data_IF_961030439124
#
_entry.id   IF_961030439124
#
_cell.length_a   1.000
_cell.length_b   1.000
_cell.length_c   1.000
_cell.angle_alpha   90.00
_cell.angle_beta   90.00
_cell.angle_gamma   90.00
#
_symmetry.space_group_name_H-M   'P 1'
#
loop_
_entity.id
_entity.type
_entity.pdbx_description
1 polymer ?
#
# COMPACT_ATOMS: atom_id res chain seq x y z
N UNK A 1 -69.49 -15.84 19.40
CA UNK A 1 -68.66 -17.24 18.81
C UNK A 1 -68.02 -17.17 17.83
N UNK A 2 -67.28 -16.11 17.29
CA UNK A 2 -66.98 -16.04 15.98
C UNK A 2 -65.58 -17.18 15.60
N UNK A 3 -65.00 -17.79 14.70
CA UNK A 3 -64.28 -19.03 14.61
C UNK A 3 -63.05 -18.45 14.17
N UNK A 4 -61.78 -19.14 14.59
CA UNK A 4 -60.70 -19.24 14.47
C UNK A 4 -60.01 -18.97 13.05
N UNK A 5 -61.13 -18.70 12.11
CA UNK A 5 -60.13 -18.99 10.53
C UNK A 5 -60.52 -17.14 10.27
N UNK A 6 -61.28 -16.00 10.71
CA UNK A 6 -61.52 -15.40 10.48
C UNK A 6 -60.14 -14.29 11.03
N UNK A 7 -60.00 -14.39 12.14
CA UNK A 7 -58.87 -13.52 12.52
C UNK A 7 -57.74 -14.07 11.92
N UNK A 8 -57.34 -14.68 11.22
CA UNK A 8 -56.14 -15.42 10.35
C UNK A 8 -56.04 -14.51 8.89
N UNK A 9 -57.25 -13.56 8.36
CA UNK A 9 -57.35 -13.50 7.48
C UNK A 9 -57.26 -12.26 7.18
N UNK A 10 -57.49 -11.63 8.57
CA UNK A 10 -58.22 -9.83 8.35
C UNK A 10 -56.27 -9.47 8.94
N UNK A 11 -55.61 -10.17 9.50
CA UNK A 11 -53.86 -10.00 9.88
C UNK A 11 -53.06 -10.15 8.59
N UNK A 12 -53.27 -11.44 7.78
CA UNK A 12 -52.70 -11.27 6.39
C UNK A 12 -53.24 -9.97 5.48
N UNK A 13 -54.38 -9.26 5.32
CA UNK A 13 -54.90 -8.32 4.65
C UNK A 13 -53.97 -7.16 4.87
N UNK A 14 -53.82 -6.93 6.91
CA UNK A 14 -52.89 -5.61 7.00
C UNK A 14 -51.50 -5.73 6.93
N UNK A 15 -51.01 -7.01 6.66
CA UNK A 15 -49.49 -6.54 6.09
C UNK A 15 -49.49 -6.91 4.98
N UNK A 16 -50.22 -7.33 4.35
CA UNK A 16 -50.10 -7.05 2.31
C UNK A 16 -50.50 -5.55 2.22
N UNK A 17 -50.83 -4.82 2.49
CA UNK A 17 -51.35 -3.41 2.50
C UNK A 17 -50.57 -2.23 2.85
N UNK A 18 -49.26 -3.05 3.67
CA UNK A 18 -48.52 -2.00 3.94
C UNK A 18 -46.82 -2.27 3.70
N UNK A 19 -46.90 -2.70 2.08
CA UNK A 19 -45.90 -3.41 1.21
C UNK A 19 -45.75 -2.52 -0.25
N UNK A 20 -47.01 -1.98 -0.55
CA UNK A 20 -47.04 -0.87 -1.53
C UNK A 20 -47.75 0.65 -1.09
N UNK A 21 -47.63 0.71 -0.75
CA UNK A 21 -47.54 2.89 -0.69
C UNK A 21 -46.62 3.21 -0.76
N UNK A 22 -46.64 4.31 -2.08
CA UNK A 22 -45.58 4.80 -2.64
C UNK A 22 -45.47 5.86 -1.54
N UNK A 23 -43.61 6.28 -1.31
CA UNK A 23 -43.61 6.98 -0.26
C UNK A 23 -43.25 8.64 -0.75
N UNK A 24 -44.21 9.13 -0.53
CA UNK A 24 -44.45 10.49 -1.32
C UNK A 24 -42.90 10.93 -0.55
N UNK A 25 -41.79 10.97 -1.27
CA UNK A 25 -40.63 12.33 -0.72
C UNK A 25 -41.10 13.44 -1.03
N UNK A 26 -41.59 14.67 -0.06
CA UNK A 26 -41.50 15.62 -0.28
C UNK A 26 -40.02 15.64 -0.56
N UNK A 27 -40.36 16.46 -2.38
CA UNK A 27 -39.09 17.26 -2.25
C UNK A 27 -38.37 18.40 -1.58
N UNK A 28 -37.82 17.84 -1.05
CA UNK A 28 -36.86 18.95 -0.38
C UNK A 28 -35.93 19.82 -1.28
N UNK A 29 -35.91 20.79 -1.81
CA UNK A 29 -35.35 21.35 -2.70
C UNK A 29 -33.55 21.42 -2.27
N UNK A 30 -32.95 20.61 -2.49
CA UNK A 30 -31.60 20.51 -1.60
C UNK A 30 -30.75 21.16 -3.11
N UNK A 31 -30.79 22.12 -3.24
CA UNK A 31 -30.13 23.10 -3.76
C UNK A 31 -28.62 22.69 -3.54
N UNK A 32 -28.08 21.84 -4.82
CA UNK A 32 -26.62 21.20 -4.67
C UNK A 32 -26.02 22.42 -4.94
N UNK A 33 -24.71 22.83 -3.83
CA UNK A 33 -23.91 23.99 -3.94
C UNK A 33 -23.14 24.19 -5.88
N UNK A 34 -23.48 25.39 -6.22
CA UNK A 34 -22.70 25.10 -7.61
C UNK A 34 -21.17 24.74 -7.29
N UNK A 35 -20.61 23.95 -8.30
CA UNK A 35 -19.30 23.46 -8.47
C UNK A 35 -18.19 25.05 -8.48
N UNK A 36 -17.86 25.27 -7.57
CA UNK A 36 -16.74 26.11 -7.31
C UNK A 36 -15.17 25.03 -7.14
N UNK A 37 -14.66 25.66 -8.01
CA UNK A 37 -12.76 25.06 -8.19
C UNK A 37 -12.43 25.25 -6.55
N UNK A 38 -12.97 24.77 -5.30
CA UNK A 38 -12.36 24.40 -4.49
C UNK A 38 -10.50 23.20 -4.81
N UNK A 39 -9.80 24.35 -4.81
CA UNK A 39 -8.48 23.71 -4.56
C UNK A 39 -8.41 22.90 -3.00
N UNK A 40 -8.17 21.39 -3.53
CA UNK A 40 -8.07 20.13 -2.02
C UNK A 40 -7.11 21.43 -1.30
N UNK A 41 -7.38 21.91 0.13
CA UNK A 41 -6.64 22.27 0.84
C UNK A 41 -6.09 20.66 1.61
N UNK A 42 -5.03 20.45 1.53
CA UNK A 42 -4.11 19.18 2.25
C UNK A 42 -4.81 19.58 3.71
N UNK A 43 -5.53 19.23 4.50
CA UNK A 43 -5.65 19.02 5.68
C UNK A 43 -4.70 18.26 6.24
N UNK A 44 -3.85 19.19 7.02
CA UNK A 44 -2.61 18.53 8.34
C UNK A 44 -3.45 17.88 9.28
N UNK A 45 -3.08 16.59 9.56
CA UNK A 45 -3.57 16.02 10.60
C UNK A 45 -3.15 16.58 11.91
N UNK A 46 -4.19 16.74 12.82
CA UNK A 46 -4.17 17.37 14.27
C UNK A 46 -2.98 16.81 15.33
N UNK A 47 -2.67 15.25 14.70
CA UNK A 47 -2.15 14.50 15.60
C UNK A 47 -0.58 14.45 15.14
N UNK A 48 0.19 15.13 14.56
CA UNK A 48 0.92 15.71 14.51
C UNK A 48 2.07 16.93 15.09
N UNK A 49 1.33 16.91 16.23
CA UNK A 49 2.20 18.01 17.60
C UNK A 49 3.22 17.30 18.17
N UNK A 50 4.42 17.97 17.88
CA UNK A 50 5.09 18.26 19.37
C UNK A 50 6.26 17.35 19.76
N UNK A 51 6.29 16.01 18.96
CA UNK A 51 7.15 14.21 19.77
C UNK A 51 8.86 14.97 18.94
N UNK A 52 9.61 15.45 20.20
CA UNK A 52 10.92 15.62 19.84
C UNK A 52 11.34 14.61 20.28
N UNK A 53 12.25 13.87 19.31
CA UNK A 53 13.08 12.58 19.36
C UNK A 53 13.19 12.38 20.33
N UNK A 54 13.23 10.96 20.74
CA UNK A 54 13.89 10.32 22.24
C UNK A 54 14.35 9.45 21.80
N UNK A 55 14.89 9.17 21.09
CA UNK A 55 16.22 7.97 20.56
C UNK A 55 17.67 7.75 20.68
N UNK A 56 18.04 7.07 19.91
CA UNK A 56 19.39 6.94 20.13
C UNK A 56 20.42 8.38 19.79
N UNK A 57 21.07 9.45 20.59
CA UNK A 57 21.53 10.11 19.53
C UNK A 57 22.46 9.53 18.76
N UNK A 58 22.91 8.34 18.31
CA UNK A 58 23.76 8.08 17.78
C UNK A 58 23.04 7.74 16.25
N UNK A 59 21.68 7.18 16.58
CA UNK A 59 21.16 7.11 15.19
C UNK A 59 20.60 8.45 14.77
N UNK A 60 20.01 8.91 15.73
CA UNK A 60 20.33 10.93 14.91
C UNK A 60 20.95 11.38 14.16
N UNK A 61 22.34 11.59 15.05
CA UNK A 61 23.90 11.72 14.14
C UNK A 61 24.12 11.31 12.81
N UNK A 62 23.33 10.35 12.68
CA UNK A 62 23.87 9.90 11.17
C UNK A 62 22.74 10.47 9.88
N UNK A 63 21.91 11.31 10.95
CA UNK A 63 20.95 12.00 9.89
C UNK A 63 20.93 13.38 10.32
N UNK A 64 21.08 14.08 11.22
CA UNK A 64 21.76 15.86 11.68
C UNK A 64 22.81 16.09 10.95
N UNK A 65 23.17 15.46 10.23
CA UNK A 65 24.27 16.56 9.14
C UNK A 65 24.09 16.29 7.25
N UNK A 66 22.57 15.83 7.60
CA UNK A 66 22.01 16.24 6.03
C UNK A 66 20.71 16.79 5.96
N UNK A 67 21.18 17.63 5.16
CA UNK A 67 19.27 18.36 4.53
C UNK A 67 18.85 17.77 3.80
N UNK A 68 17.83 17.44 4.45
CA UNK A 68 17.04 16.30 3.41
C UNK A 68 16.81 15.71 2.31
N UNK A 69 17.51 14.89 1.66
CA UNK A 69 18.06 14.99 0.04
C UNK A 69 16.68 14.87 -0.28
N UNK A 70 16.71 15.61 -1.51
CA UNK A 70 15.78 14.82 -2.20
C UNK A 70 16.06 13.39 -2.82
N UNK A 71 14.57 12.67 -2.35
CA UNK A 71 14.81 11.30 -2.40
C UNK A 71 14.72 10.58 -3.91
N UNK A 72 16.31 10.00 -4.06
CA UNK A 72 16.65 9.08 -5.37
C UNK A 72 16.75 7.84 -5.06
N UNK A 73 15.95 7.64 -6.20
CA UNK A 73 15.53 6.22 -6.12
C UNK A 73 16.97 5.01 -5.44
N UNK A 74 16.68 3.81 -5.25
CA UNK A 74 17.78 3.09 -4.67
C UNK A 74 18.14 2.55 -5.24
N UNK A 75 19.37 3.28 -6.25
CA UNK A 75 19.89 2.46 -7.54
C UNK A 75 21.60 2.36 -7.13
N UNK A 76 22.09 1.61 -7.65
CA UNK A 76 23.37 1.61 -7.22
C UNK A 76 24.84 2.75 -7.46
N UNK A 77 24.02 3.48 -7.97
CA UNK A 77 24.76 5.30 -7.77
C UNK A 77 24.35 6.17 -6.62
N UNK A 78 23.05 6.23 -6.01
CA UNK A 78 22.87 7.07 -5.42
C UNK A 78 22.94 7.02 -3.85
N UNK A 79 22.79 6.15 -3.36
CA UNK A 79 23.30 6.05 -1.51
C UNK A 79 23.51 5.03 -1.45
N UNK A 80 24.81 4.93 -0.67
CA UNK A 80 25.08 4.20 -0.17
C UNK A 80 25.14 4.33 1.43
N UNK A 81 24.69 3.53 1.85
CA UNK A 81 24.58 3.31 3.71
C UNK A 81 25.76 2.89 3.61
N UNK A 82 27.01 3.26 4.67
CA UNK A 82 28.45 2.81 4.50
C UNK A 82 28.18 1.22 5.48
N UNK A 83 29.44 0.68 5.39
CA UNK A 83 28.92 -0.29 6.43
C UNK A 83 29.65 -0.14 7.60
N UNK A 84 29.92 1.21 7.99
CA UNK A 84 30.09 1.21 9.22
C UNK A 84 29.28 2.60 9.81
N UNK A 85 28.24 3.09 8.87
CA UNK A 85 26.88 3.71 9.73
C UNK A 85 26.23 2.83 9.73
N UNK A 86 25.65 1.76 8.54
CA UNK A 86 24.97 0.14 8.96
C UNK A 86 25.39 -0.04 10.62
N UNK A 87 26.53 -0.33 10.82
CA UNK A 87 27.00 -1.11 12.08
C UNK A 87 26.70 -0.22 13.47
N UNK A 88 27.26 1.27 13.15
CA UNK A 88 26.66 2.13 14.54
C UNK A 88 24.99 2.30 14.75
N UNK A 89 24.29 1.81 13.65
CA UNK A 89 23.10 2.01 13.59
C UNK A 89 22.51 0.69 14.70
N UNK A 90 23.03 -0.24 13.91
CA UNK A 90 22.55 -1.71 13.85
C UNK A 90 23.16 -1.90 15.83
N UNK A 91 24.15 -1.14 16.05
CA UNK A 91 24.56 -1.41 17.51
C UNK A 91 23.58 -0.72 18.26
N UNK A 92 23.34 0.53 18.38
CA UNK A 92 22.20 1.37 18.96
C UNK A 92 21.20 0.45 18.88
N UNK A 93 20.58 0.39 17.71
CA UNK A 93 19.01 -0.46 18.44
C UNK A 93 19.11 -1.91 18.84
N UNK A 94 20.39 -2.72 18.86
CA UNK A 94 20.37 -3.56 19.97
C UNK A 94 20.93 -3.62 21.21
N UNK A 95 21.00 -2.60 21.37
CA UNK A 95 21.20 -1.95 23.15
C UNK A 95 20.27 -1.71 23.91
N UNK A 96 18.99 -1.74 22.94
CA UNK A 96 17.48 -1.50 23.77
C UNK A 96 16.35 -1.98 22.32
N UNK A 97 16.62 -3.22 22.42
CA UNK A 97 15.41 -3.87 21.55
C UNK A 97 14.15 -3.91 21.11
N UNK A 98 13.68 -3.75 22.56
CA UNK A 98 12.71 -3.70 23.19
C UNK A 98 11.43 -2.08 23.19
N UNK A 99 12.68 -1.16 23.17
CA UNK A 99 12.20 -0.36 23.14
C UNK A 99 11.03 0.46 21.64
N UNK A 100 9.90 0.90 21.85
CA UNK A 100 8.94 0.97 21.24
C UNK A 100 8.95 2.88 20.76
N UNK A 101 7.89 2.72 19.78
CA UNK A 101 7.78 4.20 18.89
C UNK A 101 6.44 4.04 18.25
N UNK A 102 5.71 5.62 18.30
CA UNK A 102 4.23 5.42 17.57
C UNK A 102 5.00 6.22 16.30
N UNK A 103 4.72 5.51 15.22
CA UNK A 103 5.09 6.26 14.21
C UNK A 103 4.24 7.09 12.93
N UNK A 104 4.72 7.63 12.16
CA UNK A 104 3.87 8.49 11.63
C UNK A 104 2.41 7.50 10.44
N UNK A 105 2.73 6.53 10.16
CA UNK A 105 2.20 5.02 10.10
C UNK A 105 0.90 4.58 10.85
N UNK A 106 0.82 5.25 12.06
CA UNK A 106 0.05 4.72 13.10
C UNK A 106 0.80 3.63 13.96
N UNK A 107 1.26 3.18 13.37
CA UNK A 107 1.75 1.61 14.24
C UNK A 107 2.71 2.33 15.04
N UNK A 108 2.29 1.22 16.23
CA UNK A 108 3.81 1.12 17.16
C UNK A 108 4.52 -0.17 17.25
N UNK A 109 5.84 0.27 17.10
CA UNK A 109 6.90 -0.42 16.84
C UNK A 109 8.10 -0.37 17.47
N UNK A 110 9.31 -1.43 17.55
CA UNK A 110 10.18 -1.69 18.41
C UNK A 110 11.44 -1.25 17.41
N UNK A 111 12.69 -1.23 17.82
CA UNK A 111 14.02 -1.31 17.92
C UNK A 111 14.39 -2.96 16.70
N UNK A 112 13.46 -3.84 17.74
CA UNK A 112 13.80 -5.00 16.27
C UNK A 112 13.04 -5.02 15.23
N UNK A 113 11.99 -4.62 15.28
CA UNK A 113 10.93 -4.30 13.81
C UNK A 113 12.09 -3.32 12.76
N UNK A 114 13.31 -3.12 12.75
CA UNK A 114 13.68 -2.14 12.19
C UNK A 114 15.28 -3.31 11.80
N UNK A 115 15.31 -3.72 12.99
CA UNK A 115 16.94 -4.88 12.84
C UNK A 115 16.39 -6.00 11.62
N UNK A 116 14.66 -6.41 12.42
CA UNK A 116 14.32 -7.88 11.20
C UNK A 116 13.79 -7.12 9.34
N UNK A 117 13.85 -6.19 9.67
CA UNK A 117 13.62 -5.44 7.81
C UNK A 117 15.01 -5.77 7.16
N UNK A 118 16.53 -5.27 8.48
CA UNK A 118 17.69 -5.58 7.70
C UNK A 118 18.39 -6.52 8.02
N UNK A 119 17.63 -7.98 8.10
CA UNK A 119 18.20 -9.02 8.74
C UNK A 119 18.06 -9.78 7.29
N UNK A 120 19.62 -9.96 6.33
CA UNK A 120 19.60 -10.91 5.30
C UNK A 120 18.51 -12.38 4.96
N UNK A 121 17.80 -12.46 4.19
CA UNK A 121 17.51 -13.85 3.69
C UNK A 121 16.35 -13.88 4.59
N UNK A 122 15.40 -13.00 5.07
CA UNK A 122 14.20 -13.17 6.42
C UNK A 122 13.44 -12.84 6.11
N UNK A 123 12.05 -13.46 6.12
CA UNK A 123 10.88 -13.04 5.91
C UNK A 123 10.64 -11.76 6.57
N UNK A 124 10.06 -10.80 5.42
CA UNK A 124 9.26 -9.67 5.81
C UNK A 124 7.70 -10.28 5.99
N UNK A 125 7.27 -9.21 7.42
CA UNK A 125 6.21 -9.69 7.65
C UNK A 125 5.11 -8.26 7.55
N UNK A 126 3.79 -8.59 7.27
CA UNK A 126 3.14 -7.83 6.87
C UNK A 126 2.91 -6.51 7.10
N UNK A 127 3.11 -6.13 8.39
CA UNK A 127 3.44 -4.84 8.65
C UNK A 127 4.89 -4.21 8.61
N UNK A 128 5.86 -5.17 8.53
CA UNK A 128 7.22 -4.50 7.90
C UNK A 128 6.69 -4.08 6.04
N UNK A 129 6.17 -4.87 5.43
CA UNK A 129 5.90 -3.94 4.11
C UNK A 129 4.69 -2.90 4.39
N UNK A 130 3.59 -2.78 4.91
CA UNK A 130 3.30 -1.77 5.62
C UNK A 130 3.83 -0.31 5.48
N UNK A 131 4.95 -0.65 6.40
CA UNK A 131 5.49 0.64 7.17
C UNK A 131 6.70 0.87 6.06
N UNK A 132 7.11 -0.23 5.31
CA UNK A 132 7.98 -0.17 3.95
C UNK A 132 7.47 0.79 2.64
N UNK A 133 6.16 0.40 2.38
CA UNK A 133 5.53 1.13 1.26
C UNK A 133 5.28 2.27 1.75
N UNK A 134 4.30 2.78 2.89
CA UNK A 134 3.90 3.93 3.37
C UNK A 134 5.12 4.45 3.51
N UNK A 135 6.43 4.05 3.70
CA UNK A 135 7.58 4.98 3.98
C UNK A 135 7.86 5.49 2.40
N UNK A 136 8.18 4.61 1.30
CA UNK A 136 8.44 4.91 0.24
C UNK A 136 7.44 6.15 -0.27
N UNK A 137 5.90 5.75 -0.20
CA UNK A 137 4.93 6.78 -0.15
C UNK A 137 5.27 8.44 -0.30
N UNK A 138 5.51 8.50 1.44
CA UNK A 138 5.65 9.81 2.20
C UNK A 138 7.18 10.58 1.30
N UNK A 139 8.08 9.76 0.48
CA UNK A 139 8.64 9.91 0.57
C UNK A 139 8.52 10.97 -1.34
N UNK A 140 7.86 10.17 -2.17
CA UNK A 140 7.73 9.53 -3.66
C UNK A 140 5.69 10.23 -3.24
N UNK A 141 5.04 11.00 -2.52
CA UNK A 141 3.93 11.01 -2.82
C UNK A 141 3.56 12.09 -4.09
N UNK A 142 4.37 13.25 -3.98
CA UNK A 142 4.31 14.46 -4.97
C UNK A 142 4.63 13.43 -7.09
N UNK A 143 5.62 12.76 -6.83
CA UNK A 143 5.81 12.10 -7.99
C UNK A 143 4.97 11.21 -8.32
N UNK A 144 3.98 10.45 -7.50
CA UNK A 144 3.09 9.35 -7.94
C UNK A 144 1.73 9.87 -7.85
N UNK A 145 1.18 10.95 -7.31
CA UNK A 145 0.51 11.81 -7.64
C UNK A 145 0.36 12.79 -9.02
N UNK A 146 1.89 13.21 -9.35
CA UNK A 146 1.81 13.76 -10.58
C UNK A 146 1.14 12.84 -11.51
N UNK A 147 1.92 11.21 -11.48
CA UNK A 147 1.74 10.37 -12.86
C UNK A 147 0.44 9.37 -12.17
N UNK A 148 -0.54 10.04 -10.91
CA UNK A 148 -1.67 9.04 -10.79
C UNK A 148 -1.72 7.83 -10.53
N UNK A 149 -0.40 7.49 -9.87
CA UNK A 149 -0.03 6.24 -9.13
C UNK A 149 -0.58 6.07 -8.08
N UNK A 150 -0.43 4.91 -7.22
CA UNK A 150 -0.87 4.73 -6.28
C UNK A 150 -0.39 3.35 -5.75
N UNK A 151 0.24 3.02 -4.51
CA UNK A 151 0.57 2.11 -3.95
C UNK A 151 -0.43 1.70 -3.14
N UNK A 152 -0.99 0.34 -3.21
CA UNK A 152 -2.41 -0.14 -2.78
C UNK A 152 -1.91 -1.17 -1.63
N UNK A 153 -2.48 -1.58 -0.16
CA UNK A 153 -2.43 -2.46 0.52
C UNK A 153 -2.36 -3.97 -0.16
N UNK A 154 -1.72 -5.04 0.71
CA UNK A 154 -2.36 -6.05 -0.10
C UNK A 154 -3.60 -6.90 0.23
N UNK A 155 -4.24 -6.17 1.29
CA UNK A 155 -5.98 -6.63 1.76
C UNK A 155 -5.85 -6.12 -0.18
N UNK A 156 -5.82 -5.04 -0.05
CA UNK A 156 -6.82 -4.64 -1.67
C UNK A 156 -6.80 -5.89 -2.63
N UNK A 157 -5.22 -6.51 -2.72
CA UNK A 157 -5.14 -7.56 -3.52
C UNK A 157 -5.38 -8.74 -3.13
N UNK A 158 -5.78 -9.05 -1.74
CA UNK A 158 -6.80 -10.18 -1.12
C UNK A 158 -8.58 -9.86 -1.25
N UNK A 159 -8.98 -8.72 -1.68
CA UNK A 159 -9.94 -8.47 -1.70
C UNK A 159 -10.33 -8.85 -3.18
N UNK A 160 -9.66 -8.20 -4.38
CA UNK A 160 -9.74 -8.70 -5.81
C UNK A 160 -9.95 -10.12 -6.01
N UNK A 161 -8.85 -10.76 -4.96
CA UNK A 161 -8.71 -12.35 -5.52
C UNK A 161 -9.48 -12.88 -4.92
N UNK A 162 -10.49 -12.44 -3.71
CA UNK A 162 -11.52 -13.28 -3.00
C UNK A 162 -13.11 -12.84 -3.85
N UNK A 163 -13.11 -12.31 -4.89
CA UNK A 163 -14.13 -11.85 -5.66
C UNK A 163 -13.73 -12.97 -6.95
N UNK A 164 -12.59 -13.38 -7.38
CA UNK A 164 -12.36 -14.34 -8.40
C UNK A 164 -13.69 -15.26 -8.80
N UNK A 165 -13.52 -15.83 -7.58
CA UNK A 165 -14.54 -16.93 -7.93
C UNK A 165 -16.00 -17.20 -8.33
N UNK A 166 -16.62 -15.98 -8.18
CA UNK A 166 -17.83 -15.37 -8.11
C UNK A 166 -17.61 -14.51 -9.74
N UNK A 167 -16.48 -13.79 -9.73
CA UNK A 167 -16.38 -13.30 -11.37
C UNK A 167 -15.92 -14.49 -12.29
N UNK A 168 -15.56 -15.47 -12.01
CA UNK A 168 -15.35 -16.76 -13.07
C UNK A 168 -16.61 -17.50 -13.49
N UNK A 169 -17.52 -17.41 -12.20
CA UNK A 169 -19.01 -18.02 -12.92
C UNK A 169 -20.14 -16.96 -13.55
N UNK A 170 -19.59 -15.80 -13.38
CA UNK A 170 -20.14 -14.91 -14.46
C UNK A 170 -20.27 -14.60 -15.88
N UNK A 171 -21.84 -14.76 -15.93
CA UNK A 171 -22.18 -14.94 -17.87
C UNK A 171 -21.48 -13.30 -18.43
N UNK A 172 -22.07 -12.78 -17.70
CA UNK A 172 -21.35 -11.37 -18.08
C UNK A 172 -20.30 -10.41 -17.48
N UNK A 173 -18.97 -10.54 -17.49
CA UNK A 173 -18.20 -10.25 -17.11
C UNK A 173 -17.61 -8.73 -17.90
N UNK A 174 -17.92 -8.03 -18.28
CA UNK A 174 -18.49 -6.84 -18.55
C UNK A 174 -18.90 -6.18 -17.67
N UNK A 175 -20.23 -6.41 -17.46
CA UNK A 175 -21.07 -5.92 -16.11
C UNK A 175 -20.68 -6.39 -14.64
N UNK A 176 -19.67 -7.34 -14.74
CA UNK A 176 -19.54 -7.25 -13.25
C UNK A 176 -19.15 -6.34 -12.16
N UNK A 177 -20.12 -6.53 -11.02
CA UNK A 177 -19.82 -5.60 -10.33
C UNK A 177 -18.34 -5.26 -9.18
N UNK A 178 -17.54 -4.98 -9.41
CA UNK A 178 -16.34 -4.51 -8.51
C UNK A 178 -16.53 -4.12 -7.26
N UNK A 179 -17.24 -3.01 -7.46
CA UNK A 179 -17.79 -2.52 -5.96
C UNK A 179 -17.35 -1.28 -6.21
N UNK A 180 -17.71 -0.68 -5.16
CA UNK A 180 -16.78 0.44 -4.83
C UNK A 180 -15.30 0.58 -4.41
N UNK A 181 -14.76 -0.06 -3.59
CA UNK A 181 -13.68 -0.08 -3.17
C UNK A 181 -12.82 -0.38 -4.42
N UNK A 182 -12.70 -0.81 -5.66
CA UNK A 182 -12.11 -1.31 -6.44
C UNK A 182 -12.54 -0.41 -7.77
N UNK A 183 -13.33 0.15 -8.10
CA UNK A 183 -13.80 1.17 -9.03
C UNK A 183 -12.99 2.23 -8.68
N UNK A 184 -13.48 2.67 -7.16
CA UNK A 184 -12.26 3.74 -7.12
C UNK A 184 -10.87 3.91 -7.04
N UNK A 185 -9.90 2.97 -7.62
CA UNK A 185 -8.67 2.74 -8.19
C UNK A 185 -8.34 2.19 -9.59
N UNK A 186 -9.60 1.46 -9.97
CA UNK A 186 -8.99 1.04 -11.29
C UNK A 186 -10.15 1.56 -12.12
N UNK A 187 -9.44 2.43 -13.66
CA UNK A 187 -10.82 2.72 -14.27
C UNK A 187 -10.99 1.97 -15.66
N UNK A 188 -11.97 1.59 -15.78
CA UNK A 188 -12.04 1.06 -16.84
C UNK A 188 -12.03 1.86 -18.41
N UNK A 189 -10.48 1.84 -18.91
CA UNK A 189 -9.67 2.16 -20.03
C UNK A 189 -9.71 1.42 -20.58
N UNK A 190 -9.62 1.21 -21.99
CA UNK A 190 -9.67 0.43 -23.24
C UNK A 190 -8.30 0.19 -23.47
N UNK A 191 -7.66 -0.87 -23.30
CA UNK A 191 -6.18 -0.59 -24.08
C UNK A 191 -5.34 -0.64 -22.71
N UNK A 192 -5.71 -0.43 -21.79
CA UNK A 192 -4.85 -0.39 -20.48
C UNK A 192 -4.08 -2.19 -20.25
N UNK A 193 -2.82 -1.62 -19.46
CA UNK A 193 -1.83 -3.06 -19.67
C UNK A 193 -1.27 -3.43 -17.84
N UNK A 194 -1.35 -4.71 -17.35
CA UNK A 194 -1.41 -5.12 -16.38
C UNK A 194 0.32 -5.86 -16.38
N UNK A 195 1.10 -5.39 -15.75
CA UNK A 195 2.51 -5.41 -15.49
C UNK A 195 2.68 -6.32 -14.34
N UNK A 196 3.75 -7.40 -14.30
CA UNK A 196 3.51 -8.32 -13.21
C UNK A 196 5.17 -8.20 -13.16
N UNK A 197 5.18 -8.04 -11.73
CA UNK A 197 6.84 -7.22 -11.46
C UNK A 197 7.15 -8.36 -10.57
N UNK A 198 7.38 -10.23 -10.60
CA UNK A 198 7.59 -11.10 -10.07
C UNK A 198 9.32 -11.32 -9.70
N UNK A 199 9.45 -11.18 -8.74
CA UNK A 199 10.95 -11.82 -8.33
C UNK A 199 11.37 -13.06 -8.08
N UNK A 200 10.39 -13.62 -8.37
CA UNK A 200 9.98 -15.34 -8.07
C UNK A 200 9.28 -16.16 -8.92
N UNK A 201 10.10 -16.71 -10.19
CA UNK A 201 9.48 -16.84 -11.42
C UNK A 201 8.40 -18.28 -11.25
N UNK A 202 8.26 -18.40 -10.35
CA UNK A 202 7.79 -19.99 -10.10
C UNK A 202 5.86 -20.17 -10.04
N UNK A 203 5.63 -18.50 -10.04
CA UNK A 203 3.91 -18.75 -10.15
C UNK A 203 3.42 -18.88 -11.83
N UNK A 204 2.49 -19.99 -12.25
CA UNK A 204 2.21 -19.75 -13.69
C UNK A 204 0.89 -19.02 -13.51
N UNK A 205 1.13 -17.57 -13.91
CA UNK A 205 -0.24 -16.53 -14.52
C UNK A 205 -1.06 -17.26 -15.13
N UNK A 206 -2.09 -17.53 -14.42
CA UNK A 206 -3.10 -18.48 -15.39
C UNK A 206 -3.44 -17.42 -17.01
N UNK A 207 -3.64 -17.87 -18.15
CA UNK A 207 -3.55 -16.93 -19.57
C UNK A 207 -5.13 -16.86 -19.24
N UNK A 208 -5.48 -16.30 -18.61
CA UNK A 208 -7.64 -15.42 -18.92
C UNK A 208 -7.00 -14.54 -19.77
N UNK A 209 -7.50 -14.54 -21.05
CA UNK A 209 -7.05 -12.97 -21.79
C UNK A 209 -8.48 -12.77 -21.87
N UNK A 210 -8.57 -11.62 -21.10
CA UNK A 210 -10.41 -11.18 -21.38
C UNK A 210 -10.15 -9.98 -22.72
N UNK A 211 -10.44 -9.46 -23.21
CA UNK A 211 -10.29 -8.51 -25.01
C UNK A 211 -10.32 -7.38 -24.00
N UNK A 212 -10.11 -6.68 -23.24
CA UNK A 212 -10.35 -5.35 -22.43
C UNK A 212 -8.96 -4.80 -21.90
N UNK A 213 -8.26 -5.89 -21.89
CA UNK A 213 -6.66 -5.34 -21.05
C UNK A 213 -5.56 -6.55 -21.32
N UNK A 214 -4.73 -5.67 -21.48
CA UNK A 214 -3.35 -6.85 -21.90
C UNK A 214 -2.66 -7.09 -20.63
N UNK A 215 -2.06 -8.04 -20.75
CA UNK A 215 -1.13 -8.24 -19.34
C UNK A 215 0.68 -9.15 -20.06
N UNK A 216 1.61 -8.42 -19.31
CA UNK A 216 2.40 -9.33 -18.91
C UNK A 216 3.03 -9.43 -17.64
N UNK A 217 4.04 -10.57 -17.83
CA UNK A 217 5.53 -10.43 -17.01
C UNK A 217 6.68 -9.96 -17.53
N UNK A 218 6.98 -8.85 -16.71
CA UNK A 218 8.33 -8.04 -17.15
C UNK A 218 9.50 -8.90 -17.18
N UNK A 219 9.91 -9.66 -18.71
CA UNK A 219 10.90 -9.61 -18.50
C UNK A 219 12.49 -9.75 -18.30
N UNK A 220 13.16 -10.57 -18.10
CA UNK A 220 14.42 -10.01 -17.65
C UNK A 220 14.47 -9.50 -16.49
N UNK A 221 14.07 -8.87 -15.50
CA UNK A 221 14.11 -9.01 -13.92
C UNK A 221 14.71 -9.83 -12.96
N UNK A 222 15.89 -9.18 -12.37
CA UNK A 222 16.47 -9.91 -11.45
C UNK A 222 15.46 -10.75 -10.47
N UNK A 223 16.34 -12.25 -10.77
CA UNK A 223 15.69 -13.53 -10.33
C UNK A 223 16.56 -13.74 -8.92
N UNK A 224 15.29 -13.92 -7.83
CA UNK A 224 15.63 -13.98 -6.31
C UNK A 224 15.57 -15.53 -5.85
N UNK A 225 16.95 -15.96 -6.23
CA UNK A 225 16.82 -17.41 -5.73
C UNK A 225 16.97 -17.84 -4.25
N UNK A 226 17.16 -16.81 -3.12
CA UNK A 226 16.97 -16.45 -1.73
C UNK A 226 15.92 -16.83 -1.08
N UNK A 227 15.61 -17.29 -0.21
CA UNK A 227 14.09 -17.49 0.63
C UNK A 227 14.73 -16.13 1.43
N UNK A 228 13.24 -15.68 1.56
CA UNK A 228 13.03 -14.28 2.11
C UNK A 228 12.98 -12.71 1.91
N UNK A 229 13.31 -12.84 0.98
CA UNK A 229 13.76 -11.86 0.04
C UNK A 229 12.56 -11.16 -1.03
N UNK A 230 12.11 -11.90 -0.84
CA UNK A 230 10.47 -11.58 -1.69
C UNK A 230 9.83 -10.63 -1.69
N UNK A 231 9.80 -10.32 -0.40
CA UNK A 231 9.08 -8.38 0.15
C UNK A 231 10.05 -7.64 -0.21
N UNK A 232 11.40 -7.17 0.57
CA UNK A 232 12.09 -6.23 0.25
C UNK A 232 12.10 -6.12 -1.64
N UNK A 233 12.32 -7.29 -2.30
CA UNK A 233 12.32 -7.34 -4.14
C UNK A 233 10.95 -6.51 -4.23
N UNK A 234 9.94 -7.06 -3.87
CA UNK A 234 8.24 -6.73 -4.39
C UNK A 234 8.64 -4.89 -4.01
N UNK A 235 8.85 -4.76 -2.97
CA UNK A 235 8.90 -2.93 -2.02
C UNK A 235 9.70 -2.38 -3.68
N UNK A 236 11.00 -2.87 -4.24
CA UNK A 236 12.11 -2.26 -4.60
C UNK A 236 11.70 -2.26 -6.26
N UNK A 237 10.81 -3.15 -6.54
CA UNK A 237 10.34 -2.75 -8.12
C UNK A 237 9.70 -2.51 -8.21
N UNK A 238 8.53 -2.38 -7.51
CA UNK A 238 7.55 -0.93 -7.33
C UNK A 238 8.19 0.95 -7.35
N UNK A 239 9.38 0.38 -6.30
CA UNK A 239 10.16 1.74 -6.56
C UNK A 239 10.87 1.76 -7.82
N UNK A 240 11.38 1.12 -8.27
CA UNK A 240 12.10 1.31 -9.54
C UNK A 240 11.32 1.51 -10.80
N UNK A 241 9.88 0.63 -10.77
CA UNK A 241 8.97 1.29 -11.19
C UNK A 241 8.59 2.21 -11.80
N UNK A 242 8.09 2.83 -10.58
CA UNK A 242 7.67 4.30 -10.40
C UNK A 242 9.03 5.80 -10.54
N UNK A 243 9.85 4.67 -10.91
CA UNK A 243 11.12 5.88 -11.54
C UNK A 243 11.30 5.58 -13.14
N UNK A 244 10.90 4.40 -13.37
CA UNK A 244 11.03 4.10 -15.31
C UNK A 244 12.24 3.36 -15.20
N UNK A 245 13.01 2.77 -14.06
CA UNK A 245 14.03 2.11 -13.87
C UNK A 245 13.95 0.42 -14.30
N UNK A 246 13.38 0.20 -15.64
CA UNK A 246 12.72 -1.10 -15.88
C UNK A 246 14.36 -2.05 -16.17
N UNK A 247 15.21 -0.90 -17.07
CA UNK A 247 16.77 -1.68 -17.16
C UNK A 247 16.96 -2.15 -16.00
N UNK A 248 16.97 -1.38 -15.20
CA UNK A 248 18.37 -1.43 -14.10
C UNK A 248 17.79 -2.44 -13.25
N UNK A 249 16.31 -3.07 -13.18
CA UNK A 249 15.99 -3.56 -12.72
C UNK A 249 16.89 -5.50 -12.75
N UNK A 250 16.62 -5.65 -14.04
CA UNK A 250 17.72 -6.46 -14.54
C UNK A 250 19.00 -6.78 -14.13
N UNK A 251 19.28 -5.96 -13.44
CA UNK A 251 21.04 -5.31 -13.12
C UNK A 251 21.13 -5.77 -11.42
N UNK A 252 19.78 -6.22 -10.54
CA UNK A 252 20.17 -6.15 -9.43
C UNK A 252 20.74 -7.49 -9.15
N UNK A 253 21.42 -7.60 -7.82
CA UNK A 253 22.09 -8.29 -7.19
C UNK A 253 21.67 -9.03 -5.75
N UNK A 254 21.31 -10.27 -5.73
CA UNK A 254 21.48 -10.75 -3.98
C UNK A 254 22.18 -9.70 -2.95
N UNK A 255 23.34 -9.06 -3.50
CA UNK A 255 23.93 -7.87 -2.54
C UNK A 255 23.83 -6.72 -2.87
N UNK A 256 22.93 -6.36 -3.96
CA UNK A 256 21.98 -5.10 -3.82
C UNK A 256 20.95 -5.05 -3.22
N UNK A 257 20.29 -6.53 -2.82
CA UNK A 257 19.47 -6.69 -1.81
C UNK A 257 19.24 -6.40 -0.63
N UNK A 258 20.57 -6.86 -0.45
CA UNK A 258 21.21 -7.39 1.23
C UNK A 258 21.37 -5.28 1.54
N UNK A 259 21.82 -4.34 0.75
CA UNK A 259 21.55 -3.35 0.70
C UNK A 259 20.89 -2.38 0.77
N UNK A 260 19.32 -3.26 0.41
CA UNK A 260 18.19 -2.20 0.09
C UNK A 260 17.70 -3.21 1.29
N UNK A 261 17.29 -3.89 2.25
CA UNK A 261 17.35 -4.03 3.19
C UNK A 261 17.63 -3.17 4.89
N UNK A 262 19.04 -3.33 4.35
CA UNK A 262 19.86 -1.68 5.03
C UNK A 262 19.51 -0.29 4.99
N UNK A 263 19.55 -0.45 4.02
CA UNK A 263 18.48 0.86 3.36
C UNK A 263 16.98 1.41 4.38
N UNK A 264 15.99 -0.17 3.47
CA UNK A 264 15.12 0.33 4.17
C UNK A 264 14.84 0.42 6.03
N UNK A 265 15.47 -0.54 6.30
CA UNK A 265 15.57 -0.55 7.90
C UNK A 265 16.08 0.81 8.36
N UNK A 266 17.20 1.85 7.76
CA UNK A 266 17.46 2.98 8.51
C UNK A 266 16.60 3.96 7.96
N UNK A 267 15.90 4.09 6.65
CA UNK A 267 15.12 4.84 6.15
C UNK A 267 13.32 5.32 6.90
N UNK A 268 13.30 3.62 6.73
CA UNK A 268 11.77 3.61 7.88
C UNK A 268 12.10 4.13 9.48
N UNK A 269 13.27 4.14 10.01
CA UNK A 269 13.91 4.59 11.03
C UNK A 269 13.70 5.97 11.09
N UNK A 270 14.11 6.52 9.97
CA UNK A 270 14.83 8.07 9.49
C UNK A 270 12.79 8.72 9.74
N UNK A 271 12.30 8.23 8.59
CA UNK A 271 10.89 8.57 8.45
C UNK A 271 9.65 8.60 9.45
N UNK A 272 10.35 7.19 10.65
CA UNK A 272 9.02 7.40 11.60
C UNK A 272 9.27 8.49 12.60
N UNK A 273 10.23 9.55 11.98
CA UNK A 273 10.72 10.89 13.06
C UNK A 273 9.64 11.96 11.98
N UNK A 274 8.54 12.30 12.46
CA UNK A 274 8.09 12.91 11.84
C UNK A 274 8.83 14.02 11.45
N UNK A 275 8.56 14.88 10.27
CA UNK A 275 9.08 16.54 9.41
C UNK A 275 8.86 17.15 10.39
N UNK A 276 10.05 17.67 10.41
CA UNK A 276 9.99 18.83 10.97
C UNK A 276 9.30 20.16 10.01
N UNK A 277 8.18 20.65 10.52
CA UNK A 277 8.16 21.71 9.14
C UNK A 277 8.35 23.05 10.33
#
# INVERSE_FOLDING_TARGET
MKTPEKEKADVDWAMRSRLHQPVVRQAATVTLPQKGEEKRVPQLSQRVNERKYIGDPRVWGLFASRTEPRYEPINRAVYRVTNDEFKIFQRALKENTKKEFSIVTGHIITNKFFLEIAKKQEWVGTEHMEVIMTMLWRRRGEVLVKDRAVFVESAFTSLVASMYPVFKICDDKSAFDWGNNIRSFVSDIPGSYVEVLDPVTWTQCAKHIHHAYGWARTGGLYQNTRAGDCGPCAAKFLEMHAHRLHEEMSTVTDQDVDRFREKYAMDCTRSSWGKQT
#
